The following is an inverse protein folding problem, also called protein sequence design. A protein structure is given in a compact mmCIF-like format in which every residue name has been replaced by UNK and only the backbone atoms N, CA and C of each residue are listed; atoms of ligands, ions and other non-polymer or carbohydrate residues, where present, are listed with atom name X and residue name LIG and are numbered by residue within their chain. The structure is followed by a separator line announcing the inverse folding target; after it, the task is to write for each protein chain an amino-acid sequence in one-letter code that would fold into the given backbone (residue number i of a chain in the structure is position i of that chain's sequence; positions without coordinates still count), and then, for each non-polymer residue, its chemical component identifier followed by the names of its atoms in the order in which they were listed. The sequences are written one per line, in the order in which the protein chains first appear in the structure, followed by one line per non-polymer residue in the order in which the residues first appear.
data_IF_862596236013
#
_entry.id   IF_862596236013
#
_cell.length_a   1.000
_cell.length_b   1.000
_cell.length_c   1.000
_cell.angle_alpha   90.00
_cell.angle_beta   90.00
_cell.angle_gamma   90.00
#
_symmetry.space_group_name_H-M   'P 1'
#
loop_
_entity.id
_entity.type
_entity.pdbx_description
1 polymer ?
#
# COMPACT_ATOMS: atom_id res chain seq x y z
N UNK A 1 10.69 12.61 19.86
CA UNK A 1 9.67 12.11 19.91
C UNK A 1 9.67 10.81 19.67
N UNK A 2 9.59 9.54 20.43
CA UNK A 2 9.45 8.03 20.50
C UNK A 2 8.28 7.41 20.16
N UNK A 3 8.40 7.08 18.83
CA UNK A 3 6.83 6.38 18.33
C UNK A 3 6.85 4.99 18.01
N UNK A 4 6.01 4.61 19.17
CA UNK A 4 5.76 3.04 18.61
C UNK A 4 4.53 2.73 17.62
N UNK A 5 5.36 1.80 16.62
CA UNK A 5 4.06 1.53 15.34
C UNK A 5 4.07 -0.35 15.87
N UNK A 6 2.53 -0.10 16.63
CA UNK A 6 2.02 -1.11 16.37
C UNK A 6 1.85 -1.98 15.12
N UNK A 7 2.26 -3.40 14.74
CA UNK A 7 2.18 -3.95 13.58
C UNK A 7 3.18 -4.13 12.60
N UNK A 8 3.37 -5.03 11.89
CA UNK A 8 4.76 -4.99 10.58
C UNK A 8 4.80 -5.95 9.23
N UNK A 9 3.01 -5.81 9.51
CA UNK A 9 2.61 -6.05 8.14
C UNK A 9 2.60 -4.69 7.31
N UNK A 10 2.06 -4.73 6.05
CA UNK A 10 1.96 -4.05 5.05
C UNK A 10 2.00 -2.53 5.37
N UNK A 11 0.68 -2.20 6.51
CA UNK A 11 0.25 -0.84 6.90
C UNK A 11 0.99 -0.30 8.00
N UNK A 12 1.97 -1.03 8.76
CA UNK A 12 2.56 -0.80 9.98
C UNK A 12 4.08 -0.39 9.46
N UNK A 13 4.31 -0.70 8.17
CA UNK A 13 6.28 -0.91 8.04
C UNK A 13 5.80 0.18 7.15
N UNK A 14 4.96 0.43 6.06
CA UNK A 14 4.72 1.81 5.39
C UNK A 14 4.47 3.00 6.29
N UNK A 15 3.62 2.68 7.12
CA UNK A 15 3.62 4.25 8.08
C UNK A 15 4.79 4.53 8.80
N UNK A 16 5.52 3.42 8.88
CA UNK A 16 6.99 3.72 10.15
C UNK A 16 7.79 4.35 8.71
N UNK A 17 7.79 3.73 8.07
CA UNK A 17 8.69 4.15 6.96
C UNK A 17 8.40 5.40 6.52
N UNK A 18 7.27 6.24 6.22
CA UNK A 18 6.70 6.95 6.07
C UNK A 18 6.66 8.24 6.65
N UNK A 19 6.69 8.00 7.79
CA UNK A 19 7.00 8.99 9.12
C UNK A 19 8.51 9.27 9.19
N UNK A 20 9.54 7.89 9.39
CA UNK A 20 10.70 8.45 9.15
C UNK A 20 11.15 9.71 8.22
N UNK A 21 10.59 9.00 6.91
CA UNK A 21 11.07 9.65 5.70
C UNK A 21 10.81 11.06 5.71
N UNK A 22 9.45 11.34 6.44
CA UNK A 22 8.46 12.68 6.27
C UNK A 22 9.11 13.88 7.29
N UNK A 23 9.91 12.88 8.77
CA UNK A 23 10.25 13.94 9.91
C UNK A 23 11.31 13.51 10.64
N UNK A 24 12.34 12.75 9.71
CA UNK A 24 13.87 12.26 10.61
C UNK A 24 14.45 13.62 10.73
N UNK A 25 14.85 14.85 9.61
CA UNK A 25 15.48 15.54 9.68
C UNK A 25 15.00 17.16 10.06
N UNK A 26 13.82 17.26 10.54
CA UNK A 26 13.25 18.20 11.36
C UNK A 26 12.98 17.76 12.40
N UNK A 27 12.60 16.86 13.50
CA UNK A 27 12.32 16.11 14.62
C UNK A 27 13.68 15.44 14.98
N UNK A 28 14.27 16.07 15.93
CA UNK A 28 15.46 15.26 16.77
C UNK A 28 15.38 15.14 18.60
N UNK A 29 15.41 14.03 19.17
CA UNK A 29 15.86 12.85 18.30
C UNK A 29 14.38 12.35 17.58
N UNK A 30 14.31 12.06 16.51
CA UNK A 30 13.12 10.83 16.31
C UNK A 30 13.40 9.58 16.18
N UNK A 31 12.82 8.65 17.16
CA UNK A 31 12.99 7.35 17.43
C UNK A 31 11.53 6.53 17.11
N UNK A 32 11.29 5.54 16.06
CA UNK A 32 10.68 4.70 15.55
C UNK A 32 10.72 3.26 16.34
N UNK A 33 10.04 2.95 16.52
CA UNK A 33 9.85 1.17 17.22
C UNK A 33 9.08 0.53 16.79
N UNK A 34 9.13 -0.32 15.93
CA UNK A 34 8.14 -1.32 15.38
C UNK A 34 7.98 -2.37 16.09
N UNK A 35 6.49 -3.07 17.02
CA UNK A 35 5.91 -3.53 18.16
C UNK A 35 5.30 -4.59 17.09
N UNK A 36 5.98 -5.62 16.92
CA UNK A 36 4.66 -6.76 16.69
C UNK A 36 4.59 -8.28 16.74
N UNK A 37 3.40 -9.05 17.44
CA UNK A 37 3.97 -10.16 17.77
C UNK A 37 3.63 -11.43 16.45
N UNK A 38 3.95 -11.03 14.96
CA UNK A 38 3.67 -11.56 13.74
C UNK A 38 4.32 -10.88 12.81
N UNK A 39 5.49 -11.32 12.74
CA UNK A 39 6.49 -10.68 11.61
C UNK A 39 6.08 -11.34 9.65
N UNK A 40 6.65 -11.02 8.83
CA UNK A 40 6.86 -11.75 7.66
C UNK A 40 7.76 -13.15 7.87
N UNK A 41 6.93 -14.37 7.53
CA UNK A 41 5.97 -14.69 6.44
C UNK A 41 4.78 -14.70 6.94
N UNK A 42 4.18 -14.60 8.38
CA UNK A 42 3.21 -14.99 9.34
C UNK A 42 2.20 -13.71 9.28
N UNK A 43 2.17 -12.71 8.71
CA UNK A 43 1.21 -11.22 8.55
C UNK A 43 -0.30 -11.84 7.19
N UNK A 44 -1.08 -11.15 7.41
CA UNK A 44 -2.34 -10.56 6.75
C UNK A 44 -1.53 -10.62 5.07
N UNK A 45 -0.72 -9.69 5.18
CA UNK A 45 -0.34 -9.29 4.22
C UNK A 45 0.68 -10.43 3.28
N UNK A 46 1.42 -11.59 4.10
CA UNK A 46 2.19 -12.41 3.38
C UNK A 46 1.26 -13.52 2.43
N UNK A 47 -0.42 -13.17 2.96
CA UNK A 47 -1.10 -14.25 2.60
C UNK A 47 -1.46 -13.63 1.53
N UNK A 48 -1.30 -12.22 1.11
CA UNK A 48 -2.60 -11.62 -0.27
C UNK A 48 -2.24 -12.08 -1.65
N UNK A 49 -3.15 -11.81 -2.15
CA UNK A 49 -2.94 -12.36 -3.82
C UNK A 49 -1.42 -11.53 -4.43
N UNK A 50 -1.46 -9.83 -4.36
CA UNK A 50 -0.51 -9.00 -4.13
C UNK A 50 -1.12 -8.21 -5.67
N UNK A 51 -2.28 -8.85 -6.11
CA UNK A 51 -3.21 -7.75 -7.23
C UNK A 51 -3.36 -6.24 -6.70
N UNK A 52 -2.83 -5.57 -7.23
CA UNK A 52 -3.77 -4.01 -7.10
C UNK A 52 -4.76 -3.76 -8.08
N UNK A 53 -5.96 -3.74 -7.02
CA UNK A 53 -7.29 -3.76 -7.62
C UNK A 53 -8.52 -3.39 -6.58
N UNK A 54 -8.37 -2.44 -6.61
CA UNK A 54 -9.45 -1.48 -5.81
C UNK A 54 -11.08 -2.01 -6.24
N UNK A 55 -12.02 -2.08 -5.78
CA UNK A 55 -13.58 -2.59 -5.07
C UNK A 55 -14.36 -1.90 -5.85
N UNK A 56 -15.01 -2.25 -6.98
CA UNK A 56 -16.12 -2.09 -7.99
C UNK A 56 -17.11 -1.00 -7.58
N UNK A 57 -17.75 -1.00 -6.33
CA UNK A 57 -18.80 -0.56 -5.71
C UNK A 57 -18.38 0.14 -4.72
N UNK A 58 -17.94 1.42 -5.54
CA UNK A 58 -17.38 2.41 -4.82
C UNK A 58 -18.31 3.45 -3.67
N UNK A 59 -18.93 2.74 -3.29
CA UNK A 59 -20.34 3.23 -2.39
C UNK A 59 -19.33 4.04 -1.14
N UNK A 60 -18.13 4.27 -0.86
CA UNK A 60 -17.60 4.62 0.27
C UNK A 60 -16.60 5.64 0.34
N UNK A 61 -16.71 6.69 1.13
CA UNK A 61 -15.52 7.41 1.12
C UNK A 61 -14.75 8.04 -0.25
N UNK A 62 -14.69 9.02 -0.64
CA UNK A 62 -13.88 9.84 -1.43
C UNK A 62 -12.25 9.71 -1.29
N UNK A 63 -12.46 9.68 -0.08
CA UNK A 63 -10.75 9.37 0.77
C UNK A 63 -10.24 8.72 0.71
N UNK A 64 -10.90 7.38 -0.04
CA UNK A 64 -10.19 5.56 -0.22
C UNK A 64 -9.71 5.86 -1.68
N UNK A 65 -10.59 6.63 -2.41
CA UNK A 65 -10.06 7.03 -3.55
C UNK A 65 -8.80 7.29 -4.28
N UNK A 66 -8.49 8.86 -3.17
CA UNK A 66 -7.22 9.35 -2.97
C UNK A 66 -6.34 8.43 -2.71
N UNK A 67 -6.59 7.83 -1.86
CA UNK A 67 -5.69 7.06 -1.13
C UNK A 67 -5.36 5.69 -2.01
N UNK A 68 -6.25 5.32 -2.79
CA UNK A 68 -6.45 4.37 -3.96
C UNK A 68 -5.40 4.77 -4.97
N UNK A 69 -5.45 6.10 -5.36
CA UNK A 69 -4.48 6.20 -6.93
C UNK A 69 -3.63 7.22 -6.09
N UNK A 70 -2.83 7.87 -5.17
CA UNK A 70 -2.18 7.97 -4.29
C UNK A 70 -0.81 6.25 -4.48
N UNK A 71 -1.46 5.50 -4.06
CA UNK A 71 -0.78 4.05 -3.73
C UNK A 71 -0.35 3.53 -5.26
N UNK A 72 -1.13 3.61 -6.24
CA UNK A 72 -1.08 3.46 -7.28
C UNK A 72 -0.51 3.70 -7.95
N UNK A 73 -0.07 5.45 -8.20
CA UNK A 73 0.68 6.43 -8.66
C UNK A 73 2.08 5.89 -8.32
N UNK A 74 2.16 6.15 -7.02
CA UNK A 74 3.78 5.84 -5.91
C UNK A 74 4.13 4.32 -6.47
N UNK A 75 3.51 3.62 -6.43
CA UNK A 75 4.36 2.25 -7.30
C UNK A 75 4.65 2.49 -8.65
N UNK A 76 3.92 2.89 -9.75
CA UNK A 76 3.79 3.24 -11.00
C UNK A 76 5.27 3.74 -10.85
N UNK A 77 5.60 5.49 -10.75
CA UNK A 77 6.90 6.02 -10.17
C UNK A 77 8.15 5.07 -9.74
N UNK A 78 8.10 3.66 -9.40
CA UNK A 78 9.24 2.68 -9.06
C UNK A 78 9.18 1.12 -10.05
N UNK A 79 8.66 1.78 -11.17
CA UNK A 79 8.44 0.67 -11.72
C UNK A 79 9.65 0.46 -12.78
N UNK A 80 10.21 1.34 -12.83
CA UNK A 80 11.63 1.57 -13.42
C UNK A 80 13.30 1.51 -12.99
N UNK A 81 12.78 1.13 -11.51
CA UNK A 81 13.97 1.50 -10.76
C UNK A 81 14.55 0.10 -10.63
N UNK A 82 15.62 -0.12 -10.73
CA UNK A 82 16.64 -1.34 -10.20
C UNK A 82 15.84 -2.17 -9.13
N UNK A 83 15.43 -1.60 -8.12
CA UNK A 83 15.19 -2.33 -7.07
C UNK A 83 13.38 -2.65 -7.02
N UNK A 84 13.67 -2.28 -8.38
CA UNK A 84 11.22 -2.66 -8.43
C UNK A 84 11.27 -4.07 -8.22
N UNK A 85 12.38 -5.22 -8.49
CA UNK A 85 12.18 -6.68 -8.21
C UNK A 85 12.38 -6.99 -6.71
N UNK A 86 13.78 -6.20 -6.22
CA UNK A 86 13.39 -6.52 -4.73
C UNK A 86 11.94 -6.01 -3.63
N UNK A 87 11.64 -5.19 -4.40
CA UNK A 87 10.37 -4.84 -3.97
C UNK A 87 9.14 -5.32 -4.28
N UNK A 88 9.34 -6.70 -4.87
CA UNK A 88 8.23 -7.81 -5.35
C UNK A 88 7.43 -7.08 -6.26
N UNK A 89 7.80 -5.65 -7.21
CA UNK A 89 6.68 -4.92 -7.79
C UNK A 89 7.09 -5.02 -9.75
N UNK A 90 6.40 -5.83 -10.13
CA UNK A 90 6.00 -5.92 -11.68
C UNK A 90 4.86 -5.77 -11.99
N UNK A 91 4.57 -5.14 -13.75
CA UNK A 91 3.12 -4.61 -14.53
C UNK A 91 2.73 -6.33 -14.36
N UNK A 92 1.38 -6.35 -14.75
CA UNK A 92 0.59 -7.65 -14.29
C UNK A 92 -0.34 -7.31 -15.44
N UNK A 93 -0.98 -8.13 -16.65
CA UNK A 93 -2.23 -7.87 -17.47
C UNK A 93 -3.11 -8.90 -16.77
N UNK A 94 -4.54 -8.41 -17.04
CA UNK A 94 -5.43 -9.81 -16.68
C UNK A 94 -6.85 -9.06 -17.16
N UNK A 95 -8.01 -9.90 -16.83
CA UNK A 95 -9.25 -10.02 -17.82
C UNK A 95 -10.17 -9.89 -16.19
N UNK A 96 -11.59 -9.01 -15.81
CA UNK A 96 -12.30 -9.32 -14.78
C UNK A 96 -13.52 -9.56 -15.86
N UNK A 97 -13.86 -10.74 -15.55
CA UNK A 97 -15.02 -11.13 -16.16
C UNK A 97 -16.49 -11.40 -15.24
N UNK A 98 -17.66 -11.25 -15.76
CA UNK A 98 -18.61 -10.87 -15.43
C UNK A 98 -19.90 -11.64 -15.78
N UNK A 99 -21.08 -12.70 -15.18
CA UNK A 99 -21.71 -13.48 -15.95
C UNK A 99 -23.03 -12.60 -16.02
N UNK A 100 -22.84 -11.28 -15.47
CA UNK A 100 -24.06 -9.83 -16.05
C UNK A 100 -23.52 -8.64 -16.23
N UNK A 101 -24.26 -7.88 -17.10
CA UNK A 101 -23.68 -6.58 -17.39
C UNK A 101 -23.24 -5.63 -15.71
N UNK A 102 -21.80 -5.34 -16.19
CA UNK A 102 -21.58 -4.13 -14.88
C UNK A 102 -22.05 -2.71 -14.99
N UNK A 103 -22.63 -2.20 -14.21
CA UNK A 103 -22.72 -0.57 -14.46
C UNK A 103 -21.72 -0.07 -14.99
N UNK A 104 -21.37 0.74 -16.17
CA UNK A 104 -20.02 1.36 -16.56
C UNK A 104 -20.26 2.99 -15.83
N UNK A 105 -19.36 2.64 -14.95
CA UNK A 105 -18.63 3.81 -14.04
C UNK A 105 -18.84 5.00 -14.90
N UNK A 106 -19.24 6.35 -14.97
CA UNK A 106 -19.20 7.22 -15.61
C UNK A 106 -18.05 8.32 -15.73
N UNK A 107 -17.06 7.74 -14.94
CA UNK A 107 -16.12 8.96 -14.61
C UNK A 107 -14.81 7.66 -15.08
N UNK A 108 -14.11 8.14 -15.79
CA UNK A 108 -12.95 7.83 -16.08
C UNK A 108 -11.98 9.00 -16.52
#
# INVERSE_FOLDING_TARGET
MRVAVIGAGVIGLSTALCIYDQHHSVVQPLEIEVYADRYTPLTTSDGAAGLWQPYVDNKRNAQETLWNKETFDYLCGHLNSPEAEEMGLFPISGYNLFTQPVPVSRYG
#
